data_IF_955753746455
#
_entry.id   IF_955753746455
#
_cell.length_a   1.000
_cell.length_b   1.000
_cell.length_c   1.000
_cell.angle_alpha   90.00
_cell.angle_beta   90.00
_cell.angle_gamma   90.00
#
_symmetry.space_group_name_H-M   'P 1'
#
loop_
_entity.id
_entity.type
_entity.pdbx_description
1 polymer ?
#
# COMPACT_ATOMS: atom_id res chain seq x y z
N UNK A 1 -3.29 -13.14 -22.22
CA UNK A 1 -2.70 -12.16 -21.81
C UNK A 1 -3.94 -11.34 -21.38
N UNK A 2 -3.61 -10.91 -20.26
CA UNK A 2 -4.69 -9.93 -19.40
C UNK A 2 -4.70 -8.37 -20.07
N UNK A 3 -5.79 -8.25 -21.05
CA UNK A 3 -5.94 -6.79 -21.04
C UNK A 3 -6.58 -5.90 -19.98
N UNK A 4 -5.38 -4.97 -19.44
CA UNK A 4 -5.27 -4.10 -18.72
C UNK A 4 -6.03 -2.42 -19.06
N UNK A 5 -7.30 -1.80 -18.45
CA UNK A 5 -7.17 -0.03 -18.63
C UNK A 5 -6.01 0.56 -17.44
N UNK A 6 -5.58 1.75 -17.29
CA UNK A 6 -5.37 2.23 -16.55
C UNK A 6 -6.26 3.68 -16.38
N UNK A 7 -6.01 4.21 -15.15
CA UNK A 7 -7.09 5.06 -14.98
C UNK A 7 -6.12 6.07 -14.14
N UNK A 8 -5.85 7.18 -14.31
CA UNK A 8 -5.12 8.37 -13.96
C UNK A 8 -3.98 8.30 -14.75
N UNK A 9 -3.98 8.07 -15.79
CA UNK A 9 -2.62 7.40 -16.69
C UNK A 9 -1.80 8.55 -17.29
N UNK A 10 -2.42 9.67 -17.58
CA UNK A 10 -1.47 10.88 -17.23
C UNK A 10 -0.29 11.16 -16.19
N UNK A 11 -1.08 10.91 -15.41
CA UNK A 11 -0.19 11.12 -13.82
C UNK A 11 1.08 10.28 -13.70
N UNK A 12 1.79 11.47 -12.39
CA UNK A 12 3.31 9.96 -12.36
C UNK A 12 3.17 8.74 -12.70
N UNK A 13 2.29 8.54 -11.63
CA UNK A 13 2.12 6.98 -11.29
C UNK A 13 1.49 6.34 -12.50
N UNK A 14 0.48 7.24 -13.05
CA UNK A 14 -0.05 6.05 -14.10
C UNK A 14 0.76 5.81 -15.56
N UNK A 15 1.64 6.97 -15.55
CA UNK A 15 2.65 6.82 -16.86
C UNK A 15 3.61 5.65 -16.76
N UNK A 16 4.11 5.33 -14.87
CA UNK A 16 5.02 4.58 -15.05
C UNK A 16 4.40 2.95 -15.10
N UNK A 17 2.86 3.09 -14.55
CA UNK A 17 2.31 1.44 -15.14
C UNK A 17 1.97 1.39 -16.69
N UNK A 18 1.59 1.95 -17.40
CA UNK A 18 1.66 2.09 -19.07
C UNK A 18 2.62 1.32 -18.98
N UNK A 19 3.97 2.25 -18.62
CA UNK A 19 5.25 1.36 -19.60
C UNK A 19 5.52 0.02 -19.29
N UNK A 20 5.05 -0.33 -17.73
CA UNK A 20 5.21 -1.49 -17.23
C UNK A 20 4.37 -2.87 -17.53
N UNK A 21 3.14 -2.48 -18.02
CA UNK A 21 2.35 -2.69 -18.41
C UNK A 21 2.90 -3.58 -20.07
N UNK A 22 3.58 -2.43 -20.96
CA UNK A 22 3.63 -2.50 -21.85
C UNK A 22 4.92 -3.33 -22.52
N UNK A 23 5.79 -3.27 -21.30
CA UNK A 23 6.95 -3.93 -20.83
C UNK A 23 6.81 -5.68 -20.93
N UNK A 24 5.48 -5.65 -20.07
CA UNK A 24 5.01 -7.16 -19.80
C UNK A 24 4.54 -8.23 -20.59
N UNK A 25 5.34 -9.20 -20.79
CA UNK A 25 4.95 -10.08 -22.51
C UNK A 25 3.38 -10.85 -21.63
N UNK A 26 2.63 -10.67 -20.96
CA UNK A 26 2.23 -11.65 -20.89
C UNK A 26 0.33 -10.52 -20.30
N UNK A 27 0.48 -9.06 -20.68
CA UNK A 27 -0.41 -8.23 -20.05
C UNK A 27 -0.31 -7.47 -21.59
N UNK A 28 -1.63 -6.83 -22.06
CA UNK A 28 -1.49 -5.50 -23.07
C UNK A 28 -2.88 -4.43 -22.46
N UNK A 29 -2.12 -3.82 -23.10
CA UNK A 29 -2.84 -1.94 -22.88
C UNK A 29 -3.84 -1.88 -23.50
N UNK A 30 -5.17 -1.84 -23.21
CA UNK A 30 -6.37 -2.17 -23.14
C UNK A 30 -7.23 -0.39 -23.28
N UNK A 31 -6.61 0.63 -22.97
CA UNK A 31 -7.15 2.15 -22.62
C UNK A 31 -6.42 2.72 -21.32
N UNK A 32 -6.18 4.39 -21.73
CA UNK A 32 -5.07 4.42 -20.68
C UNK A 32 -5.95 6.06 -20.73
N UNK A 33 -6.36 6.16 -19.15
CA UNK A 33 -7.63 6.94 -19.37
C UNK A 33 -7.59 8.14 -18.19
N UNK A 34 -7.95 9.26 -18.43
CA UNK A 34 -7.72 10.70 -17.28
C UNK A 34 -8.99 10.89 -17.00
N UNK A 35 -8.85 12.23 -16.29
CA UNK A 35 -9.87 13.13 -15.51
C UNK A 35 -11.13 13.38 -16.48
N UNK A 36 -10.76 13.44 -18.01
CA UNK A 36 -11.49 13.89 -18.67
C UNK A 36 -12.65 12.46 -19.22
N UNK A 37 -12.42 11.57 -19.19
CA UNK A 37 -12.77 10.11 -19.50
C UNK A 37 -13.76 9.84 -18.77
N UNK A 38 -14.50 9.17 -19.40
CA UNK A 38 -15.52 7.82 -18.88
C UNK A 38 -14.66 7.04 -18.59
N UNK A 39 -14.92 5.87 -17.24
CA UNK A 39 -14.12 5.02 -17.26
C UNK A 39 -14.76 3.43 -17.78
N UNK A 40 -15.67 3.95 -17.99
CA UNK A 40 -16.87 2.99 -19.17
C UNK A 40 -16.07 2.79 -20.22
N UNK A 41 -15.16 3.69 -21.23
CA UNK A 41 -14.18 3.36 -22.15
C UNK A 41 -13.27 2.22 -21.62
N UNK A 42 -12.89 1.83 -20.37
CA UNK A 42 -11.95 0.24 -20.24
C UNK A 42 -12.37 -0.49 -20.53
N UNK A 43 -14.02 -1.07 -20.56
CA UNK A 43 -14.77 -2.09 -20.36
C UNK A 43 -14.82 -2.37 -22.15
N UNK A 44 -15.19 -1.11 -22.93
CA UNK A 44 -15.35 -0.49 -24.22
C UNK A 44 -14.36 -1.42 -25.03
N UNK A 45 -12.83 -0.78 -24.26
CA UNK A 45 -11.92 -1.07 -25.15
C UNK A 45 -11.54 -2.96 -24.38
N UNK A 46 -12.09 -3.64 -24.21
CA UNK A 46 -12.20 -5.01 -23.65
C UNK A 46 -11.12 -5.65 -22.39
N UNK A 47 -10.84 -4.25 -21.87
CA UNK A 47 -9.84 -4.96 -20.72
C UNK A 47 -10.87 -5.62 -19.51
N UNK A 48 -10.12 -6.32 -18.80
CA UNK A 48 -10.69 -7.08 -18.17
C UNK A 48 -10.13 -6.67 -16.52
N UNK A 49 -9.23 -6.06 -16.15
CA UNK A 49 -8.87 -5.68 -15.03
C UNK A 49 -8.54 -4.00 -15.35
N UNK A 50 -9.08 -2.98 -14.45
CA UNK A 50 -8.59 -2.01 -14.12
C UNK A 50 -7.89 -1.78 -12.94
N UNK A 51 -6.52 -0.75 -13.57
CA UNK A 51 -5.53 -0.58 -12.67
C UNK A 51 -5.81 1.27 -12.17
N UNK A 52 -6.36 1.80 -10.84
CA UNK A 52 -7.03 3.22 -10.71
C UNK A 52 -5.36 3.33 -9.53
N UNK A 53 -5.28 4.90 -10.22
CA UNK A 53 -4.26 5.43 -9.49
C UNK A 53 -4.72 7.25 -9.69
N UNK A 54 -5.57 7.43 -9.43
CA UNK A 54 -5.48 9.14 -9.37
C UNK A 54 -5.85 9.97 -8.46
N UNK A 55 -6.98 10.36 -7.70
CA UNK A 55 -6.72 11.47 -6.55
C UNK A 55 -8.29 10.63 -5.75
N UNK A 56 -7.81 10.86 -3.74
CA UNK A 56 -8.85 10.37 -3.30
C UNK A 56 -10.35 10.45 -3.67
N UNK A 57 -10.28 12.22 -3.85
CA UNK A 57 -11.90 12.26 -3.96
C UNK A 57 -12.86 12.20 -5.56
N UNK A 58 -11.58 11.43 -6.34
CA UNK A 58 -12.44 10.77 -7.29
C UNK A 58 -12.27 8.96 -6.77
N UNK A 59 -11.43 8.59 -6.41
CA UNK A 59 -10.66 7.21 -6.56
C UNK A 59 -12.09 6.36 -6.08
N UNK A 60 -13.06 6.44 -5.09
CA UNK A 60 -14.24 5.70 -4.58
C UNK A 60 -15.07 5.20 -6.12
N UNK A 61 -15.70 6.84 -6.72
CA UNK A 61 -16.77 7.09 -7.93
C UNK A 61 -16.16 6.03 -8.96
N UNK A 62 -14.91 6.08 -9.38
CA UNK A 62 -14.23 5.50 -10.47
C UNK A 62 -13.97 3.79 -10.10
N UNK A 63 -13.72 3.61 -8.90
CA UNK A 63 -13.87 2.11 -8.68
C UNK A 63 -14.92 1.61 -8.36
N UNK A 64 -16.28 2.13 -7.90
CA UNK A 64 -17.09 1.65 -8.36
C UNK A 64 -17.99 1.76 -9.71
N UNK A 65 -17.49 2.27 -10.62
CA UNK A 65 -18.79 3.00 -11.88
C UNK A 65 -17.25 1.52 -12.87
N UNK A 66 -15.97 1.16 -12.85
CA UNK A 66 -15.34 0.08 -12.83
C UNK A 66 -15.95 -1.42 -12.96
N UNK A 67 -15.92 -1.61 -11.58
CA UNK A 67 -17.03 -3.06 -11.10
C UNK A 67 -18.55 -2.91 -11.58
N UNK A 68 -19.10 -1.73 -11.58
CA UNK A 68 -20.33 -1.38 -12.58
C UNK A 68 -20.12 -2.28 -14.07
N UNK A 69 -18.70 -2.21 -14.64
CA UNK A 69 -18.64 -2.06 -16.08
C UNK A 69 -18.17 -3.57 -16.31
N UNK A 70 -18.16 -4.21 -15.00
CA UNK A 70 -17.86 -6.00 -14.87
C UNK A 70 -16.60 -5.76 -14.79
N UNK A 71 -15.44 -5.21 -14.20
CA UNK A 71 -13.77 -5.16 -14.51
C UNK A 71 -13.40 -5.73 -13.25
N UNK A 72 -12.14 -6.14 -12.63
CA UNK A 72 -11.39 -6.30 -11.37
C UNK A 72 -10.67 -5.01 -11.37
N UNK A 73 -10.71 -4.82 -10.24
CA UNK A 73 -10.13 -3.43 -9.92
C UNK A 73 -8.54 -3.47 -8.83
N UNK A 74 -7.71 -2.98 -9.23
CA UNK A 74 -6.40 -2.89 -8.53
C UNK A 74 -6.41 -1.60 -8.37
N UNK A 75 -6.04 -0.56 -7.15
CA UNK A 75 -6.49 0.26 -6.05
C UNK A 75 -5.24 0.69 -5.41
N UNK A 76 -4.45 1.79 -6.26
CA UNK A 76 -3.17 2.09 -5.41
C UNK A 76 -3.55 3.82 -5.07
N UNK A 77 -4.53 4.48 -5.48
CA UNK A 77 -4.96 5.75 -4.83
C UNK A 77 -5.10 5.70 -3.26
N UNK A 78 -4.48 6.68 -2.27
CA UNK A 78 -4.81 6.69 -1.06
C UNK A 78 -6.31 7.24 -0.81
N UNK A 79 -6.41 6.83 0.69
CA UNK A 79 -7.33 8.16 1.03
C UNK A 79 -8.67 7.11 1.58
N UNK A 80 -8.10 5.40 1.41
CA UNK A 80 -9.91 5.49 1.64
C UNK A 80 -9.94 4.59 3.09
N UNK A 81 -11.46 5.33 3.61
CA UNK A 81 -11.82 4.95 5.30
C UNK A 81 -12.27 3.58 5.05
N UNK A 82 -12.22 3.19 6.15
CA UNK A 82 -12.85 1.85 6.64
C UNK A 82 -14.43 2.14 6.30
N UNK A 83 -15.69 2.33 6.07
CA UNK A 83 -16.49 3.37 5.94
C UNK A 83 -16.46 3.31 4.18
N UNK A 84 -15.66 3.53 3.66
CA UNK A 84 -15.35 3.41 1.81
C UNK A 84 -15.27 1.72 1.46
N UNK A 85 -13.79 1.26 2.40
CA UNK A 85 -13.73 -0.18 2.22
C UNK A 85 -15.01 -1.07 2.49
N UNK A 86 -15.73 -0.63 3.68
CA UNK A 86 -16.84 -1.64 3.78
C UNK A 86 -17.99 -1.22 2.26
N UNK A 87 -18.81 -0.15 2.23
CA UNK A 87 -18.98 0.38 0.86
C UNK A 87 -18.53 -0.85 -0.55
N UNK A 88 -17.29 -0.72 -0.32
CA UNK A 88 -16.49 -1.44 -1.78
C UNK A 88 -17.19 -2.88 -1.23
N UNK A 89 -16.87 -3.81 -0.39
CA UNK A 89 -17.30 -4.73 -0.16
C UNK A 89 -18.52 -5.38 -0.26
N UNK A 90 -19.20 -4.59 0.27
CA UNK A 90 -20.63 -5.05 -0.38
C UNK A 90 -21.41 -4.62 -1.79
N UNK A 91 -20.67 -3.73 -2.12
CA UNK A 91 -20.87 -3.71 -3.96
C UNK A 91 -20.33 -4.74 -4.34
N UNK A 92 -19.06 -5.13 -4.22
CA UNK A 92 -18.46 -7.13 -4.54
C UNK A 92 -19.06 -8.06 -4.17
N UNK A 93 -20.05 -7.73 -3.10
CA UNK A 93 -21.08 -8.84 -2.31
C UNK A 93 -21.90 -8.83 -3.52
N UNK A 94 -22.70 -7.79 -4.37
CA UNK A 94 -23.52 -7.81 -5.45
C UNK A 94 -22.95 -8.19 -6.86
N UNK A 95 -21.87 -8.29 -6.81
CA UNK A 95 -21.20 -8.43 -8.26
C UNK A 95 -20.23 -10.22 -8.43
N UNK A 96 -20.82 -11.17 -7.77
CA UNK A 96 -19.82 -12.41 -7.81
C UNK A 96 -19.11 -12.60 -8.95
N UNK A 97 -17.85 -13.16 -8.38
CA UNK A 97 -16.79 -13.25 -9.61
C UNK A 97 -15.88 -12.07 -9.52
N UNK A 98 -16.33 -10.98 -9.66
CA UNK A 98 -15.22 -10.11 -9.66
C UNK A 98 -14.49 -9.72 -8.10
N UNK A 99 -13.38 -9.32 -8.12
CA UNK A 99 -12.30 -8.79 -7.14
C UNK A 99 -11.55 -7.39 -7.22
N UNK A 100 -11.30 -7.05 -6.32
CA UNK A 100 -10.90 -5.64 -5.76
C UNK A 100 -9.52 -5.83 -5.11
N UNK A 101 -8.73 -5.10 -5.65
CA UNK A 101 -6.99 -5.47 -4.17
C UNK A 101 -7.26 -3.50 -3.73
N UNK A 102 -7.22 -3.11 -2.55
CA UNK A 102 -7.01 -1.67 -2.59
C UNK A 102 -5.81 -2.04 -1.52
N UNK A 103 -4.50 -0.90 -2.33
CA UNK A 103 -3.36 -1.25 -1.44
C UNK A 103 -2.93 -0.27 -1.26
N UNK A 104 -2.42 0.38 0.09
CA UNK A 104 -1.78 1.45 0.16
C UNK A 104 -0.03 1.65 0.29
N UNK A 105 0.41 0.82 -0.56
CA UNK A 105 1.90 0.74 -0.70
C UNK A 105 1.89 -0.96 -1.78
N UNK A 106 2.47 -0.59 -2.95
CA UNK A 106 3.06 -1.34 -3.75
C UNK A 106 4.72 -2.13 -3.82
N UNK A 107 5.09 -1.43 -3.24
CA UNK A 107 6.34 -1.56 -2.99
C UNK A 107 6.71 -3.34 -2.08
N UNK A 108 6.79 -4.17 -3.23
CA UNK A 108 6.56 -5.75 -2.35
C UNK A 108 7.92 -6.03 -1.06
N UNK A 109 9.08 -4.82 -1.32
CA UNK A 109 9.94 -4.74 -0.28
C UNK A 109 9.61 -4.22 1.48
N UNK A 110 8.92 -2.98 0.62
CA UNK A 110 8.41 -2.48 1.90
C UNK A 110 6.98 -3.74 2.55
N UNK A 111 6.24 -3.91 1.73
CA UNK A 111 5.27 -5.07 2.60
C UNK A 111 5.84 -6.50 3.05
N UNK A 112 7.12 -6.68 2.11
CA UNK A 112 7.63 -8.29 3.05
C UNK A 112 8.45 -7.30 4.15
N UNK A 113 8.65 -6.13 4.31
CA UNK A 113 9.80 -5.67 6.01
C UNK A 113 8.78 -5.30 6.37
N UNK A 114 7.70 -5.21 6.71
CA UNK A 114 6.05 -5.13 7.52
C UNK A 114 6.10 -6.41 7.97
N UNK A 115 6.23 -7.45 7.21
CA UNK A 115 5.39 -8.88 7.60
C UNK A 115 6.61 -9.62 8.74
N UNK A 116 7.96 -9.26 8.12
CA UNK A 116 9.03 -9.63 8.83
C UNK A 116 9.58 -8.82 10.12
N UNK A 117 9.06 -7.68 9.93
CA UNK A 117 9.19 -6.86 11.35
C UNK A 117 7.61 -7.30 12.30
N UNK A 118 6.66 -7.42 11.57
CA UNK A 118 5.35 -8.48 12.58
C UNK A 118 5.60 -9.41 12.75
N UNK A 119 6.51 -10.43 12.58
CA UNK A 119 7.27 -11.63 13.00
C UNK A 119 8.01 -11.46 13.78
N UNK A 120 9.11 -10.74 13.69
CA UNK A 120 9.80 -10.90 14.25
C UNK A 120 9.82 -10.07 15.93
N UNK A 121 9.15 -9.17 16.25
CA UNK A 121 8.80 -8.11 16.95
C UNK A 121 8.33 -8.81 18.49
N UNK A 122 7.29 -10.11 18.04
CA UNK A 122 7.26 -10.65 19.70
C UNK A 122 8.88 -11.04 20.17
N UNK A 123 9.73 -11.20 19.84
CA UNK A 123 11.14 -12.03 20.02
C UNK A 123 11.55 -10.39 20.49
N UNK A 124 11.29 -9.73 20.32
CA UNK A 124 12.33 -8.18 20.97
C UNK A 124 11.69 -7.88 21.61
N UNK A 125 12.75 -6.66 23.06
CA UNK A 125 12.05 -6.05 24.20
C UNK A 125 11.71 -4.73 23.32
N UNK A 126 12.26 -4.01 22.62
CA UNK A 126 12.00 -2.58 22.28
C UNK A 126 12.24 -2.61 20.69
N UNK A 127 10.84 -1.76 20.01
CA UNK A 127 10.46 -1.36 18.46
C UNK A 127 10.97 -0.27 18.02
N UNK A 128 11.18 0.37 17.32
CA UNK A 128 11.15 1.53 16.92
C UNK A 128 11.08 1.64 14.96
N UNK A 129 10.05 2.77 14.49
CA UNK A 129 10.14 2.62 13.26
C UNK A 129 10.64 4.40 12.78
N UNK A 130 11.43 4.03 11.70
CA UNK A 130 11.75 5.19 11.32
C UNK A 130 11.58 5.11 9.73
N UNK A 131 10.82 6.77 9.15
CA UNK A 131 10.55 6.44 8.01
C UNK A 131 10.70 8.15 7.37
N UNK A 132 11.35 7.86 6.01
CA UNK A 132 12.35 8.93 5.28
C UNK A 132 11.18 9.09 3.85
N UNK A 133 11.22 10.12 3.87
CA UNK A 133 10.58 10.77 2.48
C UNK A 133 10.60 12.41 2.17
N UNK A 134 10.64 12.62 0.77
CA UNK A 134 10.75 13.90 0.07
C UNK A 134 9.92 14.80 1.24
N UNK A 135 10.23 16.73 0.88
CA UNK A 135 9.70 17.69 1.91
C UNK A 135 8.35 17.62 1.46
N UNK A 136 8.04 17.31 0.25
CA UNK A 136 6.59 17.66 -0.48
C UNK A 136 5.10 16.74 -0.01
N UNK A 137 6.06 16.04 0.66
CA UNK A 137 5.11 14.54 1.52
C UNK A 137 4.32 14.80 2.45
N UNK A 138 2.88 15.23 2.65
CA UNK A 138 1.80 16.71 3.33
C UNK A 138 1.33 15.53 4.59
N UNK A 139 1.51 13.96 4.92
CA UNK A 139 1.23 13.37 5.67
C UNK A 139 2.42 13.37 6.81
N UNK A 140 2.65 12.93 8.32
CA UNK A 140 3.39 12.30 8.90
C UNK A 140 3.01 11.93 10.12
N UNK A 141 3.29 10.76 10.54
CA UNK A 141 4.01 9.32 9.77
C UNK A 141 3.03 9.22 8.55
N UNK A 142 4.27 8.35 7.87
CA UNK A 142 3.57 8.05 6.79
C UNK A 142 2.55 7.16 6.89
N UNK A 143 1.59 6.98 5.74
CA UNK A 143 0.35 5.45 5.95
C UNK A 143 1.34 4.44 5.98
N UNK A 144 2.16 3.71 5.12
CA UNK A 144 3.20 2.59 5.52
C UNK A 144 3.39 2.26 7.14
N UNK A 145 4.24 3.49 7.27
CA UNK A 145 4.91 3.47 8.64
C UNK A 145 4.00 3.04 9.79
N UNK A 146 2.37 3.75 9.47
CA UNK A 146 1.36 3.56 10.19
C UNK A 146 1.02 2.19 10.16
N UNK A 147 0.44 1.44 9.41
CA UNK A 147 0.52 0.09 8.93
C UNK A 147 1.15 -0.79 9.78
N UNK A 148 2.69 -0.52 9.46
CA UNK A 148 3.90 -1.36 10.05
C UNK A 148 3.75 -1.32 11.42
N UNK A 149 3.51 0.12 12.14
CA UNK A 149 3.94 -0.03 13.69
C UNK A 149 2.28 -0.69 14.06
N UNK A 150 1.39 -0.77 13.38
CA UNK A 150 -0.05 -1.28 14.03
C UNK A 150 -0.07 -2.75 13.93
N UNK A 151 0.80 -3.25 12.87
CA UNK A 151 0.88 -4.63 12.13
C UNK A 151 1.69 -5.43 13.67
N UNK A 152 3.18 -4.26 13.97
CA UNK A 152 4.15 -5.10 14.94
C UNK A 152 3.21 -4.81 16.31
N UNK A 153 2.46 -4.04 16.59
CA UNK A 153 1.83 -3.45 17.60
C UNK A 153 0.53 -4.88 18.53
N UNK A 154 0.13 -5.23 16.94
CA UNK A 154 -0.75 -6.46 17.13
C UNK A 154 0.12 -7.72 17.57
N UNK A 155 1.04 -8.08 16.58
CA UNK A 155 1.87 -9.01 17.17
C UNK A 155 2.77 -9.20 18.57
N UNK A 156 2.85 -8.13 19.02
CA UNK A 156 3.19 -8.16 20.49
C UNK A 156 2.31 -8.37 21.23
N UNK A 157 1.19 -7.56 20.90
CA UNK A 157 -0.46 -7.91 21.42
C UNK A 157 -0.38 -9.48 21.83
N UNK A 158 -0.35 -9.94 20.76
CA UNK A 158 -0.92 -11.37 20.84
C UNK A 158 -0.01 -12.81 21.74
N UNK A 159 1.17 -11.98 21.40
CA UNK A 159 2.20 -12.63 22.37
C UNK A 159 2.67 -12.16 23.81
N UNK A 160 1.08 -11.40 24.33
CA UNK A 160 1.58 -10.77 25.60
C UNK A 160 2.26 -9.68 25.83
N UNK A 161 3.56 -9.00 25.10
CA UNK A 161 4.60 -8.28 25.26
C UNK A 161 4.34 -6.66 25.73
N UNK A 162 4.62 -6.47 26.26
CA UNK A 162 4.88 -5.03 27.05
C UNK A 162 5.32 -3.91 26.39
N UNK A 163 4.72 -2.36 26.64
CA UNK A 163 5.28 -1.50 25.70
C UNK A 163 7.05 -1.72 25.92
N UNK A 164 7.23 -1.15 25.26
CA UNK A 164 8.92 -0.82 24.87
C UNK A 164 9.32 -0.07 25.96
N UNK A 165 10.64 -0.18 27.12
CA UNK A 165 11.22 0.69 27.72
C UNK A 165 10.94 1.69 27.55
N UNK A 166 10.87 3.12 28.35
CA UNK A 166 10.97 4.19 27.84
C UNK A 166 11.24 5.21 29.58
N UNK A 167 12.47 5.28 29.53
CA UNK A 167 12.87 5.91 30.87
C UNK A 167 13.15 7.86 30.56
N UNK A 168 12.28 8.04 29.64
CA UNK A 168 12.38 9.59 29.05
C UNK A 168 11.79 10.75 30.31
N UNK A 169 12.41 11.16 30.97
CA UNK A 169 11.44 12.10 31.83
C UNK A 169 11.43 13.56 31.30
N UNK A 170 12.31 14.00 30.55
CA UNK A 170 12.31 15.41 29.97
C UNK A 170 12.80 15.33 28.65
N UNK A 171 11.58 15.81 27.83
CA UNK A 171 11.98 15.91 26.52
C UNK A 171 11.05 17.22 25.59
N UNK A 172 12.11 17.56 24.64
CA UNK A 172 11.13 18.36 24.01
C UNK A 172 9.97 17.92 22.89
N UNK A 173 9.31 18.99 23.02
CA UNK A 173 8.13 18.30 22.08
C UNK A 173 8.56 17.80 20.32
N UNK A 174 7.96 16.29 20.49
CA UNK A 174 7.97 15.34 19.12
C UNK A 174 9.06 15.04 19.25
N UNK A 175 10.43 14.69 20.27
CA UNK A 175 12.02 14.13 20.13
C UNK A 175 11.89 12.55 20.26
N UNK A 176 10.46 12.41 21.02
CA UNK A 176 10.41 10.53 21.05
C UNK A 176 9.24 10.31 19.50
N UNK A 177 9.35 11.39 18.51
CA UNK A 177 8.35 11.06 17.71
C UNK A 177 6.85 11.13 17.93
N UNK A 178 5.90 9.79 16.85
CA UNK A 178 4.52 10.09 17.00
C UNK A 178 4.56 8.70 18.03
N UNK A 179 3.50 8.36 18.66
CA UNK A 179 3.01 7.09 18.83
C UNK A 179 2.09 6.60 18.27
N UNK A 180 1.99 4.93 17.58
CA UNK A 180 0.90 4.75 17.08
C UNK A 180 0.79 2.90 17.69
N UNK A 181 -0.28 2.85 17.95
CA UNK A 181 -0.37 1.95 18.88
C UNK A 181 0.49 1.09 19.75
N UNK A 182 1.18 2.34 20.52
CA UNK A 182 2.50 2.12 21.39
C UNK A 182 3.80 1.62 20.93
N UNK A 183 3.86 1.97 19.66
CA UNK A 183 5.12 1.84 18.76
C UNK A 183 5.52 3.46 18.26
N UNK A 184 6.92 3.77 18.96
CA UNK A 184 7.41 5.10 18.36
C UNK A 184 7.49 4.72 16.75
N UNK A 185 7.08 6.15 16.07
CA UNK A 185 7.78 6.37 14.78
C UNK A 185 7.90 7.52 14.43
N UNK A 186 9.03 7.43 13.92
CA UNK A 186 10.02 8.60 13.52
C UNK A 186 10.08 9.35 12.08
N UNK A 187 9.43 10.52 12.07
CA UNK A 187 9.24 10.78 10.42
C UNK A 187 10.41 12.32 10.20
N UNK A 188 11.21 11.38 8.89
CA UNK A 188 12.38 12.37 8.32
C UNK A 188 11.50 13.24 6.74
N UNK A 189 12.19 14.09 6.60
CA UNK A 189 11.36 15.04 5.64
C UNK A 189 12.84 15.30 4.84
N UNK A 190 13.62 14.63 4.31
CA UNK A 190 14.81 14.85 3.13
C UNK A 190 14.71 15.42 2.05
N UNK A 191 15.08 16.23 1.42
CA UNK A 191 15.31 16.45 0.05
C UNK A 191 16.40 15.33 -0.83
N UNK A 192 15.97 13.96 -1.75
CA UNK A 192 16.42 13.52 -1.90
C UNK A 192 16.20 12.22 -2.14
N UNK A 193 15.76 11.62 -0.66
CA UNK A 193 14.66 10.76 -0.27
C UNK A 193 13.59 10.57 -0.96
N UNK A 194 13.10 9.23 -1.41
CA UNK A 194 11.90 9.12 -2.33
C UNK A 194 10.52 8.75 -1.13
N UNK A 195 11.23 7.07 -0.91
CA UNK A 195 9.95 6.50 0.37
C UNK A 195 11.21 5.35 0.20
N UNK A 196 11.46 6.04 1.95
CA UNK A 196 12.14 4.49 3.01
C UNK A 196 11.44 4.77 4.67
N UNK A 197 11.77 2.79 4.77
CA UNK A 197 11.33 2.53 6.30
C UNK A 197 12.46 1.94 6.83
N UNK A 198 12.84 2.30 7.65
CA UNK A 198 13.60 1.02 8.96
C UNK A 198 13.11 1.07 9.83
N UNK A 199 12.74 -0.36 10.22
CA UNK A 199 12.11 -0.74 11.79
C UNK A 199 13.50 -1.32 12.41
N UNK A 200 13.52 -1.22 13.89
CA UNK A 200 14.87 -1.27 14.39
C UNK A 200 13.90 -2.25 15.71
N UNK A 201 14.52 -3.20 16.16
CA UNK A 201 14.31 -4.51 17.19
C UNK A 201 15.46 -4.50 17.93
N UNK A 202 15.53 -4.56 19.64
CA UNK A 202 16.38 -4.58 20.25
C UNK A 202 16.12 -5.00 21.71
N UNK A 203 17.22 -5.91 21.80
CA UNK A 203 17.41 -6.89 22.89
C UNK A 203 18.66 -6.50 23.73
N UNK A 204 19.03 -6.79 24.94
CA UNK A 204 20.03 -6.72 25.31
C UNK A 204 21.40 -7.26 24.77
N UNK A 205 22.46 -6.21 24.05
CA UNK A 205 23.31 -6.87 23.64
C UNK A 205 23.38 -7.21 21.73
N UNK A 206 21.81 -7.09 21.11
CA UNK A 206 21.81 -7.23 19.95
C UNK A 206 20.62 -6.19 19.49
N UNK A 207 20.53 -5.68 18.36
CA UNK A 207 19.80 -4.83 17.61
C UNK A 207 19.69 -6.06 16.11
N UNK A 208 18.50 -6.12 15.26
CA UNK A 208 17.98 -6.11 14.33
C UNK A 208 17.38 -5.33 13.79
N UNK A 209 18.08 -4.61 12.55
CA UNK A 209 17.34 -3.64 11.39
C UNK A 209 16.69 -4.35 9.84
N UNK A 210 15.08 -4.03 9.89
CA UNK A 210 14.63 -4.65 8.68
C UNK A 210 14.50 -3.25 7.82
N UNK A 211 15.05 -3.03 6.73
CA UNK A 211 15.12 -1.42 6.10
C UNK A 211 15.09 -1.94 4.40
N UNK A 212 13.91 -1.01 4.28
CA UNK A 212 13.46 -0.85 2.91
C UNK A 212 13.67 0.51 2.31
N UNK A 213 14.17 0.58 1.06
CA UNK A 213 14.52 1.85 0.02
C UNK A 213 13.54 1.80 -1.31
N UNK A 214 13.01 2.73 -1.39
CA UNK A 214 12.07 2.92 -2.96
C UNK A 214 13.17 4.28 -3.26
N UNK A 215 13.85 4.14 -4.22
CA UNK A 215 14.39 4.46 -5.15
C UNK A 215 14.41 5.23 -5.92
N UNK A 216 13.29 5.10 -6.31
CA UNK A 216 11.99 5.57 -7.52
C UNK A 216 10.97 5.15 -7.98
N UNK A 217 10.02 4.82 -8.58
CA UNK A 217 8.59 4.70 -9.03
C UNK A 217 8.58 3.25 -9.37
N UNK A 218 9.36 2.59 -10.11
CA UNK A 218 9.50 1.74 -10.66
C UNK A 218 9.42 0.58 -9.99
N UNK A 219 10.07 1.05 -8.60
CA UNK A 219 9.59 0.18 -7.08
C UNK A 219 8.60 -0.49 -7.00
N UNK A 220 7.59 0.00 -7.14
CA UNK A 220 6.51 -0.06 -6.94
C UNK A 220 4.99 -1.07 -8.36
N UNK A 221 5.79 -1.29 -9.41
CA UNK A 221 5.29 -2.06 -10.68
C UNK A 221 5.51 -3.51 -10.40
N UNK A 222 6.48 -4.39 -9.60
CA UNK A 222 6.09 -5.73 -9.63
C UNK A 222 5.33 -5.81 -8.51
N UNK A 223 4.51 -4.83 -7.62
CA UNK A 223 3.47 -5.17 -7.13
C UNK A 223 2.00 -5.10 -7.31
N UNK A 224 2.17 -3.77 -8.34
CA UNK A 224 0.75 -3.57 -9.27
C UNK A 224 1.11 -4.46 -10.27
N UNK A 225 2.01 -5.11 -11.27
CA UNK A 225 2.01 -6.73 -11.94
C UNK A 225 1.22 -7.68 -11.31
N UNK A 226 1.85 -7.92 -9.74
CA UNK A 226 1.38 -8.81 -9.62
C UNK A 226 -0.08 -8.72 -8.75
N UNK A 227 -0.59 -7.74 -8.41
CA UNK A 227 -2.34 -7.39 -8.21
C UNK A 227 -2.83 -7.61 -9.64
N UNK A 228 -2.39 -7.07 -10.46
CA UNK A 228 -2.83 -7.44 -11.87
C UNK A 228 -3.15 -8.75 -12.37
N UNK A 229 -2.12 -9.66 -11.79
CA UNK A 229 -2.32 -11.13 -12.33
C UNK A 229 -3.21 -11.98 -11.66
N UNK A 230 -3.71 -11.27 -10.39
CA UNK A 230 -3.77 -12.15 -9.26
C UNK A 230 -5.16 -11.74 -8.43
N UNK A 231 -5.49 -10.15 -9.33
CA UNK A 231 -7.01 -9.69 -8.76
C UNK A 231 -8.18 -10.92 -9.35
N UNK A 232 -8.15 -11.19 -10.40
CA UNK A 232 -9.44 -11.85 -11.10
C UNK A 232 -9.15 -13.68 -10.21
N UNK A 233 -8.51 -13.96 -9.95
CA UNK A 233 -8.20 -14.85 -8.94
C UNK A 233 -8.54 -15.34 -7.15
N UNK A 234 -9.15 -13.66 -6.85
CA UNK A 234 -9.17 -13.64 -5.66
C UNK A 234 -10.79 -12.71 -5.83
N UNK A 235 -12.12 -13.42 -5.95
CA UNK A 235 -13.09 -12.54 -5.77
C UNK A 235 -13.56 -11.63 -4.28
N UNK A 236 -13.82 -10.35 -4.46
CA UNK A 236 -14.42 -9.58 -3.29
C UNK A 236 -13.22 -8.62 -2.95
N UNK A 237 -13.48 -8.09 -1.79
CA UNK A 237 -12.29 -7.20 -1.32
C UNK A 237 -10.99 -7.69 -1.31
N UNK A 238 -9.67 -7.51 -1.27
CA UNK A 238 -8.42 -7.48 -0.41
C UNK A 238 -8.11 -6.55 -0.27
N UNK A 239 -7.26 -5.94 1.09
CA UNK A 239 -6.57 -4.81 1.62
C UNK A 239 -5.42 -5.18 1.56
N UNK A 240 -4.30 -4.42 1.42
CA UNK A 240 -3.10 -5.00 0.98
C UNK A 240 -2.63 -6.13 0.05
N UNK A 241 -1.59 -6.16 -0.18
CA UNK A 241 -0.72 -7.05 -0.98
C UNK A 241 -0.09 -8.64 -0.17
N UNK A 242 -0.39 -8.94 1.05
CA UNK A 242 -0.46 -9.99 1.71
C UNK A 242 -0.87 -10.86 1.15
N UNK A 243 -2.07 -10.49 0.97
CA UNK A 243 -3.08 -12.16 0.53
C UNK A 243 -2.82 -12.38 -1.12
N UNK A 244 -1.61 -11.68 -2.07
CA UNK A 244 -1.07 -12.21 -3.30
C UNK A 244 -0.25 -12.61 -3.00
N UNK A 245 1.07 -12.49 -1.55
CA UNK A 245 2.36 -13.06 -1.19
C UNK A 245 2.44 -14.68 -1.37
N UNK A 246 1.13 -15.15 -0.36
CA UNK A 246 0.90 -16.30 0.27
C UNK A 246 0.68 -17.34 -1.01
N UNK A 247 2.01 -17.65 -1.43
CA UNK A 247 2.01 -19.16 -2.46
C UNK A 247 1.82 -20.39 -1.57
#
# INVERSE_FOLDING_TARGET
MIKVAVVGAAGRMGATIVRAIEDAPDLTLGAALDMDDDVALAAQAGATVAVEFTVPEASEANVHALIDAGLHVVVGTTGWTEEALERLRDHLLGTPGLGAIVAPNFALGAVLAMRFAAQAAPYFESVEVIEMHHPDKVDAPSGTARSTAAAIASARADAGRVLSPDATTTALAGARGATVDGIRVHAVRLRGAVAHEEILLGNPGEILTIRHDSLDRSSFMPGVLLAVRNVSNHPGLAVGLDAYLDR
#
